data_IF_790861660648
#
_entry.id   IF_790861660648
#
_cell.length_a   1.000
_cell.length_b   1.000
_cell.length_c   1.000
_cell.angle_alpha   90.00
_cell.angle_beta   90.00
_cell.angle_gamma   90.00
#
_symmetry.space_group_name_H-M   'P 1'
#
loop_
_entity.id
_entity.type
_entity.pdbx_description
1 polymer ?
#
# COMPACT_ATOMS: atom_id res chain seq x y z
N UNK A 1 -20.95 16.84 -7.97
CA UNK A 1 -20.60 15.12 -7.63
C UNK A 1 -20.87 14.95 -6.74
N UNK A 2 -21.06 14.13 -5.75
CA UNK A 2 -21.12 13.42 -4.47
C UNK A 2 -19.72 12.43 -4.48
N UNK A 3 -18.53 12.53 -3.58
CA UNK A 3 -17.47 11.66 -3.70
C UNK A 3 -17.61 10.46 -2.96
N UNK A 4 -18.03 9.22 -4.42
CA UNK A 4 -18.00 7.94 -3.88
C UNK A 4 -17.20 7.06 -2.98
N UNK A 5 -15.99 7.65 -3.06
CA UNK A 5 -14.81 7.31 -1.50
C UNK A 5 -15.00 7.97 -0.82
N UNK A 6 -16.01 8.12 0.79
CA UNK A 6 -15.64 8.24 1.72
C UNK A 6 -14.60 8.38 2.52
N UNK A 7 -14.15 7.06 2.74
CA UNK A 7 -12.55 6.78 3.24
C UNK A 7 -12.25 5.69 2.80
N UNK A 8 -10.94 5.87 2.91
CA UNK A 8 -9.61 4.95 2.64
C UNK A 8 -8.24 4.80 3.72
N UNK A 9 -7.84 3.95 4.28
CA UNK A 9 -7.44 4.20 5.31
C UNK A 9 -6.15 2.56 5.45
N UNK A 10 -5.09 2.81 5.70
CA UNK A 10 -4.08 1.30 5.63
C UNK A 10 -3.95 1.45 7.02
N UNK A 11 -3.86 0.90 7.91
CA UNK A 11 -4.05 0.57 9.74
C UNK A 11 -2.90 -0.51 9.57
N UNK A 12 -1.61 -0.09 10.56
CA UNK A 12 -1.08 -0.86 10.15
C UNK A 12 -1.13 -2.10 12.04
N UNK A 13 -0.89 -3.22 12.00
CA UNK A 13 -0.95 -3.78 13.09
C UNK A 13 -0.23 -3.28 14.63
N UNK A 14 1.26 -3.18 13.69
CA UNK A 14 2.87 -2.55 14.43
C UNK A 14 2.92 -1.24 13.97
N UNK A 15 2.91 -0.11 14.66
CA UNK A 15 2.92 0.99 14.28
C UNK A 15 4.64 1.26 14.31
N UNK A 16 5.42 0.37 14.87
CA UNK A 16 6.49 0.35 14.51
C UNK A 16 7.03 0.51 13.29
N UNK A 17 7.98 2.09 13.21
CA UNK A 17 8.71 2.53 11.87
C UNK A 17 9.67 1.50 11.13
N UNK A 18 10.10 0.40 11.71
CA UNK A 18 11.31 -0.28 11.49
C UNK A 18 10.94 -1.38 11.05
N UNK A 19 11.03 -2.19 10.10
CA UNK A 19 11.19 -3.53 10.06
C UNK A 19 12.43 -4.28 8.97
N UNK A 20 12.66 -5.33 9.67
CA UNK A 20 13.63 -6.22 8.94
C UNK A 20 13.42 -7.20 7.85
N UNK A 21 14.46 -7.87 7.27
CA UNK A 21 14.26 -8.52 6.60
C UNK A 21 13.72 -10.09 7.57
N UNK A 22 12.48 -10.46 6.45
CA UNK A 22 12.34 -12.05 6.91
C UNK A 22 10.41 -11.56 7.81
N UNK A 23 10.52 -9.88 8.31
CA UNK A 23 9.50 -9.53 9.08
C UNK A 23 8.32 -9.66 8.67
N UNK A 24 7.12 -9.57 8.88
CA UNK A 24 5.89 -9.23 8.72
C UNK A 24 5.08 -8.16 9.26
N UNK A 25 4.61 -7.64 7.52
CA UNK A 25 3.95 -6.78 7.51
C UNK A 25 2.37 -6.71 7.89
N UNK A 26 1.26 -6.99 9.13
CA UNK A 26 0.40 -6.99 8.73
C UNK A 26 -0.75 -5.89 9.46
N UNK A 27 -1.80 -5.46 8.63
CA UNK A 27 -2.77 -4.41 8.60
C UNK A 27 -3.82 -4.95 8.17
N UNK A 28 -5.12 -4.15 7.83
CA UNK A 28 -6.42 -3.83 7.18
C UNK A 28 -6.04 -2.67 6.56
N UNK A 29 -6.90 -2.52 5.30
CA UNK A 29 -7.09 -1.60 4.42
C UNK A 29 -8.89 -1.33 4.65
N UNK A 30 -9.04 -0.07 5.41
CA UNK A 30 -10.50 0.66 5.50
C UNK A 30 -11.29 0.83 4.56
N UNK A 31 -11.94 0.65 3.84
CA UNK A 31 -13.01 1.17 3.04
C UNK A 31 -14.19 1.75 3.12
N UNK A 32 -14.65 2.85 3.12
CA UNK A 32 -15.93 3.59 3.40
C UNK A 32 -16.46 4.32 1.83
N UNK A 33 -17.77 3.73 1.29
CA UNK A 33 -17.69 4.15 0.09
C UNK A 33 -19.62 4.64 0.21
N UNK A 34 -19.96 5.21 -0.40
CA UNK A 34 -21.34 5.46 -0.56
C UNK A 34 -22.08 4.36 -0.80
N UNK A 35 -23.54 4.55 -0.07
CA UNK A 35 -24.16 3.17 -0.12
C UNK A 35 -24.70 2.54 -1.44
N UNK A 36 -24.69 3.06 -2.27
CA UNK A 36 -24.76 2.37 -3.72
C UNK A 36 -23.90 2.58 -4.67
N UNK A 37 -22.21 2.42 -4.02
CA UNK A 37 -21.17 2.73 -4.69
C UNK A 37 -20.62 1.13 -4.57
N UNK A 38 -20.76 0.26 -5.63
CA UNK A 38 -19.91 -0.94 -5.24
C UNK A 38 -18.59 -1.16 -5.30
N UNK A 39 -18.03 -1.40 -4.58
CA UNK A 39 -15.91 -1.77 -4.83
C UNK A 39 -16.09 -2.83 -6.58
N UNK A 40 -15.47 -2.54 -7.43
CA UNK A 40 -15.15 -3.32 -8.24
C UNK A 40 -13.70 -3.97 -8.15
N UNK A 41 -12.58 -3.61 -7.23
CA UNK A 41 -11.49 -3.84 -6.82
C UNK A 41 -10.92 -3.29 -6.27
N UNK A 42 -10.22 -3.82 -5.26
CA UNK A 42 -8.86 -3.27 -4.29
C UNK A 42 -7.80 -3.88 -4.63
N UNK A 43 -6.94 -3.04 -4.81
CA UNK A 43 -5.18 -3.30 -5.20
C UNK A 43 -4.60 -2.65 -4.04
N UNK A 44 -3.85 -3.53 -3.46
CA UNK A 44 -2.54 -2.58 -2.38
C UNK A 44 -1.31 -3.67 -2.94
N UNK A 45 -0.47 -2.44 -3.03
CA UNK A 45 0.91 -2.23 -3.74
C UNK A 45 1.68 -1.61 -2.69
N UNK A 46 3.19 -2.22 -2.59
CA UNK A 46 4.13 -2.26 -1.34
C UNK A 46 5.45 -2.01 -2.61
N UNK A 47 5.88 -0.80 -2.35
CA UNK A 47 7.00 -0.51 -3.29
C UNK A 47 7.98 0.10 -2.03
N UNK A 48 9.30 -1.01 -1.89
CA UNK A 48 10.77 -0.53 -0.94
C UNK A 48 11.91 0.10 -2.43
N UNK A 49 12.08 1.44 -1.87
CA UNK A 49 13.15 1.47 -3.27
C UNK A 49 14.09 2.08 -2.58
N UNK A 50 15.23 2.09 -2.90
CA UNK A 50 16.62 2.40 -2.10
C UNK A 50 17.34 3.46 -3.23
N UNK A 51 17.15 4.37 -3.72
CA UNK A 51 18.00 5.65 -4.18
C UNK A 51 19.48 6.09 -3.32
N UNK A 52 20.78 5.77 -4.55
CA UNK A 52 21.66 6.17 -4.06
C UNK A 52 22.44 7.42 -4.71
N UNK A 53 23.29 8.71 -4.08
CA UNK A 53 23.28 9.56 -4.63
C UNK A 53 24.62 10.04 -4.88
N UNK A 54 25.71 10.19 -5.56
CA UNK A 54 26.87 10.54 -5.25
C UNK A 54 27.46 11.72 -5.57
N UNK A 55 27.80 12.70 -5.07
CA UNK A 55 28.27 14.19 -5.36
C UNK A 55 29.54 14.47 -5.20
N UNK A 56 30.26 14.97 -6.18
CA UNK A 56 31.56 15.49 -5.84
C UNK A 56 31.77 16.70 -6.32
N UNK A 57 32.40 17.65 -5.16
CA UNK A 57 32.59 18.83 -5.14
C UNK A 57 31.17 19.74 -5.72
N UNK A 58 29.82 19.37 -5.18
CA UNK A 58 28.98 19.90 -5.33
C UNK A 58 28.12 19.48 -6.67
N UNK A 59 28.46 18.87 -7.30
CA UNK A 59 27.57 18.24 -8.75
C UNK A 59 27.04 16.55 -8.79
N UNK A 60 26.09 16.70 -8.79
CA UNK A 60 25.95 14.98 -8.53
C UNK A 60 26.64 14.26 -9.96
N UNK A 61 27.74 13.27 -9.42
CA UNK A 61 28.54 12.39 -10.38
C UNK A 61 27.66 11.37 -10.88
N UNK A 62 26.77 10.63 -10.30
CA UNK A 62 25.85 9.65 -10.53
C UNK A 62 25.05 9.20 -9.48
N UNK A 63 23.96 8.74 -10.13
CA UNK A 63 23.11 8.10 -9.09
C UNK A 63 22.53 6.51 -9.68
N UNK A 64 22.13 5.56 -8.60
CA UNK A 64 21.93 4.33 -8.77
C UNK A 64 20.77 4.45 -7.93
N UNK A 65 19.34 3.23 -8.54
CA UNK A 65 18.48 2.85 -7.95
C UNK A 65 17.81 1.87 -8.27
N UNK A 66 17.35 0.67 -7.08
CA UNK A 66 17.26 -0.93 -6.94
C UNK A 66 16.36 -0.68 -5.81
N UNK A 67 15.16 -1.50 -6.58
CA UNK A 67 13.70 -1.80 -6.20
C UNK A 67 14.25 -3.45 -4.99
N UNK A 68 13.76 -2.90 -4.27
CA UNK A 68 14.00 -4.21 -2.90
C UNK A 68 12.70 -4.93 -2.92
N UNK A 69 11.39 -4.11 -2.84
CA UNK A 69 10.42 -4.61 -2.57
C UNK A 69 9.44 -3.94 -3.40
N UNK A 70 8.97 -5.43 -4.33
CA UNK A 70 7.52 -4.64 -5.63
C UNK A 70 6.82 -5.77 -5.36
N UNK A 71 5.78 -5.82 -4.06
CA UNK A 71 4.71 -6.49 -3.60
C UNK A 71 3.16 -5.82 -4.45
N UNK A 72 2.49 -6.91 -5.00
CA UNK A 72 1.61 -6.85 -5.40
C UNK A 72 -0.17 -7.59 -5.23
N UNK A 73 -0.79 -7.18 -4.47
CA UNK A 73 -1.74 -8.03 -4.07
C UNK A 73 -3.53 -7.50 -4.61
N UNK A 74 -3.98 -8.23 -5.00
CA UNK A 74 -5.73 -7.80 -5.12
C UNK A 74 -6.35 -8.23 -3.81
N UNK A 75 -6.72 -7.21 -3.21
CA UNK A 75 -7.45 -7.79 -1.68
C UNK A 75 -8.97 -7.65 -2.26
N UNK A 76 -9.67 -7.34 -2.83
CA UNK A 76 -11.12 -7.43 -3.50
C UNK A 76 -11.36 -7.81 -4.84
N UNK A 77 -11.82 -8.63 -5.38
CA UNK A 77 -11.53 -9.08 -6.70
C UNK A 77 -13.32 -8.80 -6.96
N UNK A 78 -13.36 -9.53 -8.27
CA UNK A 78 -14.80 -9.68 -9.28
C UNK A 78 -15.68 -10.59 -8.53
N UNK A 79 -15.45 -11.55 -7.58
CA UNK A 79 -16.90 -11.93 -6.94
C UNK A 79 -17.71 -11.71 -5.60
N UNK A 80 -17.09 -10.25 -5.00
CA UNK A 80 -18.17 -9.70 -4.60
C UNK A 80 -17.70 -8.29 -4.71
N UNK A 81 -18.63 -8.01 -4.74
CA UNK A 81 -19.22 -6.14 -4.63
C UNK A 81 -19.23 -6.06 -3.40
N UNK A 82 -18.76 -5.35 -2.71
CA UNK A 82 -19.32 -4.81 -0.93
C UNK A 82 -19.44 -3.19 -1.19
N UNK A 83 -20.46 -2.79 -0.54
CA UNK A 83 -20.73 -1.49 -0.62
C UNK A 83 -20.56 -1.00 0.91
N UNK A 84 -20.69 -0.08 0.85
CA UNK A 84 -20.70 0.36 2.34
C UNK A 84 -19.43 0.80 3.01
N UNK A 85 -19.33 0.10 4.39
CA UNK A 85 -18.22 0.31 5.09
C UNK A 85 -17.61 -0.70 4.93
N UNK A 86 -16.54 -1.81 5.11
CA UNK A 86 -15.22 -2.41 5.08
C UNK A 86 -14.02 -3.02 5.65
N UNK A 87 -13.50 -3.57 5.68
CA UNK A 87 -11.91 -3.71 6.18
C UNK A 87 -11.50 -5.05 5.62
N UNK A 88 -10.04 -5.08 4.69
CA UNK A 88 -9.64 -5.85 4.57
C UNK A 88 -8.24 -6.39 4.86
N UNK A 89 -7.56 -7.34 5.70
CA UNK A 89 -7.14 -7.65 6.10
C UNK A 89 -5.66 -8.16 5.42
N UNK A 90 -4.23 -7.33 5.12
CA UNK A 90 -3.17 -8.60 4.86
C UNK A 90 -2.22 -8.76 5.18
N UNK A 91 -1.21 -9.70 5.17
CA UNK A 91 -0.09 -9.85 5.59
C UNK A 91 0.87 -10.31 4.51
N UNK A 92 2.22 -9.78 4.92
CA UNK A 92 3.23 -9.62 3.98
C UNK A 92 4.40 -9.77 4.66
N UNK A 93 5.61 -10.84 3.56
CA UNK A 93 6.45 -11.48 4.17
C UNK A 93 7.45 -10.26 3.58
N UNK A 94 8.45 -9.48 4.09
CA UNK A 94 9.73 -8.87 3.06
C UNK A 94 10.95 -9.85 3.97
#
# INVERSE_FOLDING_TARGET
MAKKLKRFLIVLDDESLLYFPGAFLTGKVLLELEEDTPAIGLYFHIVGEGVVRLTNKGRVDSTDKENYIDFRMRLLGDSSAKSGLFSVIFEINF
#
